data_IF_331762316492
#
_entry.id   IF_331762316492
#
_cell.length_a   1.000
_cell.length_b   1.000
_cell.length_c   1.000
_cell.angle_alpha   90.00
_cell.angle_beta   90.00
_cell.angle_gamma   90.00
#
_symmetry.space_group_name_H-M   'P 1'
#
loop_
_entity.id
_entity.type
_entity.pdbx_description
1 polymer ?
#
# COMPACT_ATOMS: atom_id res chain seq x y z
N UNK A 1 -22.99 -3.51 -4.45
CA UNK A 1 -21.87 -3.68 -4.42
C UNK A 1 -20.65 -5.63 -4.64
N UNK A 2 -21.82 -6.26 -3.21
CA UNK A 2 -21.24 -7.85 -3.78
C UNK A 2 -21.50 -8.36 -5.60
N UNK A 3 -22.82 -8.14 -5.61
CA UNK A 3 -23.62 -8.32 -7.00
C UNK A 3 -23.15 -7.59 -8.08
N UNK A 4 -22.46 -6.49 -8.03
CA UNK A 4 -21.38 -5.85 -8.95
C UNK A 4 -20.00 -6.46 -9.06
N UNK A 5 -19.57 -6.44 -7.52
CA UNK A 5 -18.36 -7.38 -7.67
C UNK A 5 -18.32 -8.83 -8.60
N UNK A 6 -19.08 -9.52 -7.92
CA UNK A 6 -19.08 -10.58 -9.01
C UNK A 6 -19.63 -10.61 -10.28
N UNK A 7 -20.54 -10.14 -10.66
CA UNK A 7 -20.53 -9.55 -12.21
C UNK A 7 -18.98 -8.98 -13.14
N UNK A 8 -18.68 -8.02 -12.06
CA UNK A 8 -17.06 -7.80 -12.72
C UNK A 8 -16.21 -9.28 -12.80
N UNK A 9 -16.19 -10.19 -11.97
CA UNK A 9 -15.49 -11.42 -11.95
C UNK A 9 -15.99 -11.85 -13.04
N UNK A 10 -17.04 -12.34 -13.59
CA UNK A 10 -18.06 -12.99 -14.54
C UNK A 10 -17.23 -12.25 -15.94
N UNK A 11 -17.26 -10.79 -15.74
CA UNK A 11 -17.56 -10.10 -17.06
C UNK A 11 -15.51 -10.43 -17.55
N UNK A 12 -15.01 -10.40 -16.76
CA UNK A 12 -13.38 -10.49 -17.08
C UNK A 12 -12.66 -11.87 -16.88
N UNK A 13 -13.60 -12.97 -16.80
CA UNK A 13 -13.64 -14.47 -16.23
C UNK A 13 -12.35 -14.73 -16.13
N UNK A 14 -12.49 -14.14 -14.70
CA UNK A 14 -10.73 -14.03 -13.88
C UNK A 14 -10.98 -15.52 -13.11
N UNK A 15 -9.51 -15.52 -12.21
CA UNK A 15 -9.38 -16.84 -11.76
C UNK A 15 -8.20 -16.14 -11.17
N UNK A 16 -8.00 -16.97 -9.74
CA UNK A 16 -6.82 -16.78 -8.51
C UNK A 16 -5.85 -17.44 -8.56
N UNK A 17 -4.43 -16.89 -8.92
CA UNK A 17 -3.08 -17.19 -8.71
C UNK A 17 -1.93 -16.81 -7.35
N UNK A 18 -1.51 -18.12 -6.99
CA UNK A 18 -0.19 -17.28 -5.92
C UNK A 18 0.95 -17.56 -6.97
N UNK A 19 1.16 -16.43 -6.10
CA UNK A 19 2.63 -15.88 -7.03
C UNK A 19 3.58 -15.63 -5.88
N UNK A 20 5.12 -16.10 -5.54
CA UNK A 20 5.77 -15.70 -4.85
C UNK A 20 6.36 -13.92 -5.47
N UNK A 21 6.41 -13.12 -4.75
CA UNK A 21 6.61 -11.71 -3.99
C UNK A 21 8.05 -11.44 -5.22
N UNK A 22 8.98 -12.05 -4.74
CA UNK A 22 10.32 -11.82 -5.88
C UNK A 22 9.93 -12.46 -7.25
N UNK A 23 9.02 -13.15 -7.75
CA UNK A 23 8.32 -12.98 -9.45
C UNK A 23 7.98 -11.85 -9.86
N UNK A 24 7.25 -10.97 -8.93
CA UNK A 24 6.66 -9.63 -9.18
C UNK A 24 7.12 -8.33 -8.81
N UNK A 25 8.34 -8.76 -7.96
CA UNK A 25 8.91 -7.15 -7.58
C UNK A 25 10.45 -7.54 -6.97
N UNK A 26 10.86 -6.42 -7.16
CA UNK A 26 12.29 -6.31 -6.52
C UNK A 26 12.97 -5.41 -5.74
N UNK A 27 14.02 -5.33 -4.96
CA UNK A 27 13.75 -4.82 -4.15
C UNK A 27 15.08 -3.24 -4.72
N UNK A 28 14.37 -2.01 -4.64
CA UNK A 28 15.38 -0.78 -5.43
C UNK A 28 16.76 -0.58 -4.27
N UNK A 29 17.01 -0.36 -5.11
CA UNK A 29 18.92 0.21 -4.59
C UNK A 29 18.72 1.24 -4.00
N UNK A 30 19.18 1.78 -3.21
CA UNK A 30 19.42 3.19 -2.37
C UNK A 30 20.44 3.45 -1.74
N UNK A 31 20.68 4.48 -2.02
CA UNK A 31 22.35 5.26 -1.46
C UNK A 31 22.41 5.23 0.30
N UNK A 32 22.65 5.06 0.91
CA UNK A 32 23.00 5.44 2.40
C UNK A 32 23.33 6.90 2.40
N UNK A 33 22.21 7.44 3.17
CA UNK A 33 22.62 9.19 3.54
C UNK A 33 22.77 9.57 4.48
N UNK A 34 23.87 10.62 4.63
CA UNK A 34 24.68 10.41 5.97
C UNK A 34 23.77 11.37 7.08
N UNK A 35 22.48 11.36 6.95
CA UNK A 35 21.80 12.24 7.96
C UNK A 35 20.76 11.40 8.74
N UNK A 36 20.57 11.73 9.99
CA UNK A 36 20.39 11.38 11.41
C UNK A 36 19.23 11.81 11.03
N UNK A 37 18.29 11.01 11.71
CA UNK A 37 16.70 11.41 12.15
C UNK A 37 16.72 12.92 12.94
N UNK A 38 17.52 12.62 13.81
CA UNK A 38 17.57 13.25 14.79
C UNK A 38 18.02 15.04 13.91
N UNK A 39 18.84 14.99 13.30
CA UNK A 39 19.32 16.36 12.54
C UNK A 39 18.18 16.92 11.56
N UNK A 40 17.12 16.35 11.39
CA UNK A 40 16.42 16.69 10.43
C UNK A 40 15.13 17.21 10.40
N UNK A 41 14.94 17.31 12.00
CA UNK A 41 13.17 17.65 12.76
C UNK A 41 13.57 19.55 12.21
N UNK A 42 11.98 19.52 11.68
CA UNK A 42 11.64 20.81 11.53
C UNK A 42 12.12 21.26 10.13
N UNK A 43 13.24 20.69 9.22
CA UNK A 43 13.48 21.29 8.06
C UNK A 43 12.77 21.07 6.71
N UNK A 44 11.84 21.58 6.35
CA UNK A 44 11.18 21.95 5.10
C UNK A 44 11.42 23.26 4.66
N UNK A 45 12.92 23.53 3.47
CA UNK A 45 12.90 24.25 2.32
C UNK A 45 13.67 24.36 1.44
N UNK A 46 13.85 25.47 0.99
CA UNK A 46 14.49 25.01 -0.57
C UNK A 46 15.43 23.95 -0.84
N UNK A 47 16.13 23.66 0.50
CA UNK A 47 17.38 22.66 0.25
C UNK A 47 16.80 21.29 1.02
N UNK A 48 16.38 21.40 1.87
CA UNK A 48 15.66 20.24 2.51
C UNK A 48 14.09 19.53 2.08
N UNK A 49 13.97 19.71 0.86
CA UNK A 49 12.60 19.60 0.38
C UNK A 49 12.12 18.01 -0.55
N UNK A 50 13.45 17.39 -0.50
CA UNK A 50 13.00 15.60 -0.60
C UNK A 50 12.06 14.77 0.53
N UNK A 51 10.91 14.55 0.45
CA UNK A 51 10.48 13.64 1.55
C UNK A 51 11.35 12.13 1.73
N UNK A 52 11.79 12.27 3.09
CA UNK A 52 12.50 10.92 3.56
C UNK A 52 12.13 9.78 3.99
N UNK A 53 11.86 8.76 3.79
CA UNK A 53 10.94 7.37 3.98
C UNK A 53 11.66 6.77 5.61
N UNK A 54 11.04 5.92 6.59
CA UNK A 54 11.48 5.74 7.93
C UNK A 54 10.29 4.42 8.01
N UNK A 55 11.07 3.69 9.02
CA UNK A 55 9.98 2.71 9.91
C UNK A 55 8.32 3.30 10.20
N UNK A 56 8.77 4.45 10.20
CA UNK A 56 7.06 5.38 11.35
C UNK A 56 5.82 4.74 10.43
N UNK A 57 4.34 4.68 10.73
CA UNK A 57 3.13 4.71 10.36
C UNK A 57 2.49 6.35 9.99
N UNK A 58 3.35 7.10 10.00
CA UNK A 58 3.00 8.55 10.19
C UNK A 58 3.00 8.77 8.95
N UNK A 59 2.07 9.56 7.97
CA UNK A 59 2.52 10.17 6.63
C UNK A 59 3.30 8.83 5.96
N UNK A 60 2.55 7.76 5.60
CA UNK A 60 2.99 6.86 4.68
C UNK A 60 4.57 6.11 5.04
N UNK A 61 5.35 6.70 6.27
CA UNK A 61 6.57 6.67 6.74
C UNK A 61 7.23 7.79 5.99
N UNK A 62 6.56 9.18 5.49
CA UNK A 62 7.65 9.90 5.10
C UNK A 62 7.51 11.32 6.38
N UNK A 63 8.95 10.79 7.18
CA UNK A 63 8.82 11.33 8.04
C UNK A 63 9.74 12.71 8.19
N UNK A 64 10.67 13.33 7.36
CA UNK A 64 11.69 13.83 7.16
C UNK A 64 11.78 14.23 5.58
N UNK A 65 12.65 15.53 5.76
CA UNK A 65 13.03 16.37 4.69
C UNK A 65 14.53 16.24 4.38
N UNK A 66 14.89 15.89 3.10
CA UNK A 66 16.52 15.87 3.30
C UNK A 66 16.95 16.61 1.73
N UNK A 67 17.65 17.18 1.27
CA UNK A 67 18.12 17.25 -0.05
C UNK A 67 18.22 16.35 -1.09
N UNK A 68 17.90 17.11 -1.77
CA UNK A 68 17.98 15.91 -3.64
C UNK A 68 19.42 15.22 -4.25
N UNK A 69 20.58 16.23 -3.43
CA UNK A 69 21.63 16.06 -3.89
C UNK A 69 22.36 15.08 -2.96
N UNK A 70 22.63 13.52 -3.72
CA UNK A 70 23.66 12.90 -3.44
C UNK A 70 22.26 11.82 -2.60
N UNK A 71 21.03 11.84 -3.01
CA UNK A 71 19.61 10.80 -3.00
C UNK A 71 19.45 9.86 -3.89
N UNK A 72 18.99 8.92 -3.68
CA UNK A 72 18.04 8.05 -4.80
C UNK A 72 16.93 8.72 -4.69
N UNK A 73 16.56 8.81 -5.72
CA UNK A 73 15.28 9.49 -5.88
C UNK A 73 13.85 8.34 -6.09
N UNK A 74 12.90 8.24 -5.70
CA UNK A 74 11.99 7.42 -5.95
C UNK A 74 10.83 7.84 -6.26
N UNK A 75 10.03 7.26 -6.87
CA UNK A 75 8.31 7.04 -7.55
C UNK A 75 8.00 6.23 -8.03
N UNK A 76 6.29 6.21 -7.84
CA UNK A 76 6.05 5.07 -8.36
C UNK A 76 6.00 3.89 -7.70
N UNK A 77 6.53 3.83 -6.44
CA UNK A 77 6.52 2.12 -6.27
C UNK A 77 6.35 2.00 -4.56
N UNK A 78 6.73 1.01 -4.43
CA UNK A 78 5.82 0.17 -3.02
C UNK A 78 7.13 0.31 -1.41
N UNK A 79 6.89 1.79 -1.02
CA UNK A 79 7.70 1.84 0.67
C UNK A 79 6.84 0.33 0.99
N UNK A 80 8.18 -0.29 2.04
CA UNK A 80 8.12 -1.29 2.98
C UNK A 80 8.77 -0.66 4.52
N UNK A 81 8.29 -0.81 5.62
CA UNK A 81 8.96 -0.76 6.73
C UNK A 81 9.24 -1.96 6.77
N UNK A 82 10.75 -1.73 7.76
CA UNK A 82 11.75 -3.04 7.86
C UNK A 82 11.84 -2.96 9.24
N UNK A 83 11.37 -2.36 10.58
CA UNK A 83 11.93 -2.09 11.71
C UNK A 83 10.64 -1.80 12.56
N UNK A 84 11.02 -1.72 13.76
CA UNK A 84 9.80 -1.77 14.84
C UNK A 84 8.85 -2.53 14.99
N UNK A 85 7.76 -2.07 15.41
CA UNK A 85 6.27 -3.12 16.33
C UNK A 85 5.42 -2.90 14.24
N UNK A 86 5.74 -1.82 13.52
CA UNK A 86 5.29 -1.62 12.63
C UNK A 86 6.14 -2.12 11.00
N UNK A 87 6.79 -3.37 11.31
CA UNK A 87 7.43 -3.89 10.10
C UNK A 87 6.22 -4.40 9.68
N UNK A 88 6.94 -4.58 8.11
CA UNK A 88 6.08 -5.16 6.78
C UNK A 88 4.74 -4.03 6.56
N UNK A 89 4.44 -2.88 7.32
CA UNK A 89 3.47 -1.93 6.63
C UNK A 89 4.01 -1.41 5.25
N UNK A 90 3.62 -1.26 4.46
CA UNK A 90 3.57 -0.79 3.03
C UNK A 90 2.55 0.22 2.49
N UNK A 91 3.10 1.10 1.82
CA UNK A 91 2.46 2.06 1.10
C UNK A 91 2.88 2.12 -0.59
N UNK A 92 2.05 2.73 -1.19
CA UNK A 92 2.19 3.16 -2.60
C UNK A 92 2.68 4.85 -2.21
N UNK A 93 3.71 4.67 -3.01
CA UNK A 93 4.81 6.31 -3.01
C UNK A 93 4.48 6.85 -4.43
N UNK A 94 3.56 7.91 -4.80
CA UNK A 94 3.49 8.29 -6.37
C UNK A 94 4.06 9.50 -6.20
N UNK A 95 4.79 9.64 -5.78
CA UNK A 95 5.36 11.32 -5.24
C UNK A 95 6.72 10.90 -5.63
N UNK A 96 7.30 11.62 -5.33
CA UNK A 96 9.04 11.76 -5.52
C UNK A 96 9.50 11.90 -3.76
N UNK A 97 9.88 10.63 -3.13
CA UNK A 97 11.01 10.21 -2.25
C UNK A 97 11.94 10.01 -1.97
N UNK A 98 12.93 9.64 -0.93
CA UNK A 98 14.07 8.89 -0.67
C UNK A 98 13.78 7.64 0.14
N UNK A 99 14.59 6.97 0.83
CA UNK A 99 14.86 6.27 2.16
C UNK A 99 16.05 6.64 2.78
N UNK A 100 15.35 7.31 4.14
CA UNK A 100 16.46 7.56 5.10
C UNK A 100 17.10 6.05 5.87
N UNK A 101 15.79 5.43 6.64
CA UNK A 101 16.64 4.36 7.09
C UNK A 101 15.30 3.52 7.64
N UNK A 102 15.59 2.29 7.87
CA UNK A 102 14.79 1.58 8.41
C UNK A 102 13.69 1.01 8.03
N UNK A 103 14.00 1.16 6.47
CA UNK A 103 12.84 1.15 5.45
C UNK A 103 13.78 0.55 4.36
N UNK A 104 12.83 0.01 3.28
CA UNK A 104 13.41 0.19 1.99
C UNK A 104 12.30 0.32 0.63
N UNK A 105 12.36 0.55 -0.71
CA UNK A 105 11.63 0.18 -1.33
C UNK A 105 10.98 -0.60 -2.58
N UNK A 106 9.89 -1.57 -3.25
CA UNK A 106 10.13 -2.42 -4.15
C UNK A 106 9.35 -2.33 -5.13
N UNK A 107 9.73 -2.35 -6.10
CA UNK A 107 8.90 -2.46 -7.41
C UNK A 107 8.78 -2.95 -8.68
N UNK A 108 7.55 -2.97 -9.37
CA UNK A 108 6.93 -3.93 -10.08
C UNK A 108 7.66 -4.39 -10.79
N UNK A 109 8.25 -5.47 -11.43
CA UNK A 109 9.17 -5.55 -12.60
C UNK A 109 8.85 -5.95 -13.96
N UNK A 110 7.39 -5.96 -14.37
CA UNK A 110 6.94 -6.82 -15.45
C UNK A 110 6.53 -5.20 -16.46
N UNK A 111 5.25 -4.95 -16.58
CA UNK A 111 4.40 -3.96 -16.86
C UNK A 111 4.54 -2.48 -16.33
N UNK A 112 4.48 -0.80 -17.11
CA UNK A 112 3.90 -0.01 -15.97
C UNK A 112 3.16 -0.12 -15.78
N UNK A 113 2.64 -0.06 -14.44
CA UNK A 113 1.63 0.37 -13.77
C UNK A 113 0.80 1.39 -13.29
N UNK A 114 -0.33 1.79 -13.41
CA UNK A 114 -1.19 2.65 -13.09
C UNK A 114 -1.24 3.06 -11.82
N UNK A 115 -1.73 3.94 -10.95
CA UNK A 115 -2.06 3.82 -9.77
C UNK A 115 -3.18 3.42 -8.76
N UNK A 116 -3.90 2.90 -9.49
CA UNK A 116 -5.28 2.39 -8.91
C UNK A 116 -4.17 0.91 -8.78
N UNK A 117 -3.42 0.05 -9.81
CA UNK A 117 -2.76 -0.84 -9.84
C UNK A 117 -2.24 -1.22 -8.27
N UNK A 118 -0.99 -0.01 -8.29
CA UNK A 118 -0.57 -0.27 -7.12
C UNK A 118 -1.00 0.03 -5.66
N UNK A 119 -2.65 0.60 -5.42
CA UNK A 119 -3.31 0.73 -4.67
C UNK A 119 -4.07 -0.72 -4.13
N UNK A 120 -4.00 -1.75 -5.34
CA UNK A 120 -4.63 -2.66 -5.60
C UNK A 120 -3.33 -3.87 -4.71
N UNK A 121 -2.01 -3.86 -5.15
CA UNK A 121 -1.41 -4.18 -5.18
C UNK A 121 -0.72 -4.50 -3.60
N UNK A 122 -0.66 -3.19 -2.57
CA UNK A 122 -0.40 -2.89 -1.13
C UNK A 122 -1.35 -3.54 -0.44
N UNK A 123 -2.97 -3.57 -0.79
CA UNK A 123 -3.74 -4.17 -0.31
C UNK A 123 -3.63 -6.12 -0.16
N UNK A 124 -3.06 -6.30 -1.72
CA UNK A 124 -2.61 -7.63 -1.48
C UNK A 124 -1.71 -8.04 -0.71
N UNK A 125 -0.29 -7.45 -1.00
CA UNK A 125 0.40 -7.75 0.08
C UNK A 125 0.41 -8.21 1.00
N UNK A 126 -0.51 -6.91 2.09
CA UNK A 126 -0.41 -6.28 3.07
C UNK A 126 -1.59 -7.94 4.21
N UNK A 127 -2.19 -7.89 2.90
CA UNK A 127 -3.01 -9.12 3.12
C UNK A 127 -2.12 -10.23 3.34
N UNK A 128 -1.11 -10.71 2.95
CA UNK A 128 -0.33 -11.71 2.26
C UNK A 128 0.79 -11.72 3.37
N UNK A 129 1.12 -10.57 4.34
CA UNK A 129 2.29 -10.55 5.24
C UNK A 129 1.60 -9.63 6.42
N UNK A 130 1.06 -9.34 6.70
CA UNK A 130 0.40 -7.75 7.57
C UNK A 130 0.06 -8.74 8.78
N UNK A 131 1.17 -8.30 9.72
CA UNK A 131 1.05 -9.14 11.20
C UNK A 131 1.87 -9.85 11.72
N UNK A 132 2.25 -10.38 10.50
CA UNK A 132 3.31 -11.74 10.66
C UNK A 132 4.49 -11.43 10.92
N UNK A 133 4.55 -10.23 11.18
CA UNK A 133 6.33 -9.83 11.23
C UNK A 133 6.44 -9.18 12.88
N UNK A 134 7.74 -8.71 13.50
CA UNK A 134 8.08 -7.94 14.40
C UNK A 134 9.17 -7.49 14.98
N UNK A 135 9.18 -7.11 15.95
CA UNK A 135 10.84 -6.39 16.38
C UNK A 135 11.72 -7.92 16.18
N UNK A 136 11.45 -8.97 16.41
CA UNK A 136 12.00 -9.95 16.84
C UNK A 136 12.13 -10.69 15.54
N UNK A 137 11.04 -10.51 14.64
CA UNK A 137 10.96 -11.39 13.29
C UNK A 137 10.70 -9.98 12.23
N UNK A 138 11.95 -9.33 11.74
CA UNK A 138 11.77 -8.42 10.49
C UNK A 138 10.78 -8.45 9.48
N UNK A 139 10.70 -7.74 8.93
CA UNK A 139 9.79 -7.91 7.13
C UNK A 139 11.10 -7.21 6.59
N UNK A 140 12.15 -7.96 6.60
CA UNK A 140 13.64 -7.30 5.27
C UNK A 140 12.78 -8.69 4.11
N UNK A 141 13.40 -8.14 3.30
CA UNK A 141 13.02 -8.23 1.78
C UNK A 141 14.01 -9.82 1.84
N UNK A 142 15.16 -10.07 1.88
CA UNK A 142 15.17 -11.71 1.95
C UNK A 142 14.25 -12.74 2.44
N UNK A 143 13.11 -12.16 3.69
CA UNK A 143 12.15 -12.81 4.33
C UNK A 143 10.79 -12.56 3.46
N UNK A 144 10.35 -11.77 3.24
CA UNK A 144 9.28 -11.35 2.38
C UNK A 144 9.01 -11.88 1.03
N UNK A 145 10.39 -11.58 0.37
CA UNK A 145 10.43 -11.84 -0.97
C UNK A 145 9.62 -13.63 -1.49
N UNK A 146 10.05 -14.82 -1.04
CA UNK A 146 9.75 -15.91 -0.86
C UNK A 146 8.18 -16.11 -0.40
N UNK A 147 7.70 -14.74 0.23
CA UNK A 147 6.03 -15.08 0.91
C UNK A 147 5.02 -15.25 -0.82
N UNK A 148 3.75 -15.29 -0.42
CA UNK A 148 3.07 -15.76 -1.36
C UNK A 148 1.86 -14.84 -1.64
N UNK A 149 1.45 -13.89 -2.29
CA UNK A 149 0.53 -13.04 -3.26
C UNK A 149 -0.41 -13.76 -3.79
N UNK A 150 -1.75 -13.47 -3.31
CA UNK A 150 -2.79 -13.93 -4.15
C UNK A 150 -3.72 -12.94 -5.29
N UNK A 151 -3.66 -13.43 -6.52
CA UNK A 151 -3.81 -12.03 -7.31
C UNK A 151 -4.50 -13.09 -8.19
N UNK A 152 -5.71 -11.50 -8.96
CA UNK A 152 -6.69 -12.20 -10.06
C UNK A 152 -5.97 -12.28 -11.56
N UNK A 153 -6.28 -13.42 -12.07
CA UNK A 153 -5.72 -13.78 -13.64
C UNK A 153 -6.47 -13.73 -14.30
N UNK A 154 -6.33 -13.58 -15.56
CA UNK A 154 -6.95 -13.90 -17.04
C UNK A 154 -7.21 -15.37 -17.02
N UNK A 155 -7.41 -16.13 -18.51
CA UNK A 155 -7.37 -17.24 -18.72
C UNK A 155 -5.69 -17.35 -19.43
N UNK A 156 -5.27 -16.74 -19.80
CA UNK A 156 -4.26 -16.43 -20.28
C UNK A 156 -2.57 -16.67 -18.89
N UNK A 157 -3.45 -16.48 -18.20
CA UNK A 157 -2.44 -16.56 -16.88
C UNK A 157 -1.89 -15.22 -16.31
N UNK A 158 -1.92 -14.19 -17.05
CA UNK A 158 -1.45 -12.94 -16.38
C UNK A 158 -2.14 -12.26 -15.70
N UNK A 159 -1.89 -11.22 -14.50
CA UNK A 159 -2.33 -10.50 -13.98
C UNK A 159 -3.42 -9.88 -14.36
N UNK A 160 -5.08 -9.80 -14.11
CA UNK A 160 -6.28 -9.32 -14.78
C UNK A 160 -6.35 -7.73 -14.31
N UNK A 161 -4.80 -6.96 -14.78
CA UNK A 161 -4.81 -5.35 -14.24
C UNK A 161 -6.35 -4.68 -14.91
N UNK A 162 -7.01 -5.00 -16.15
CA UNK A 162 -8.04 -4.44 -16.14
C UNK A 162 -9.67 -4.56 -15.54
N UNK A 163 -9.58 -5.50 -14.96
CA UNK A 163 -10.16 -6.13 -13.65
C UNK A 163 -9.77 -5.25 -12.10
N UNK A 164 -8.70 -5.39 -12.20
CA UNK A 164 -8.18 -4.65 -10.82
C UNK A 164 -8.75 -3.17 -11.40
N UNK A 165 -8.59 -2.34 -12.01
CA UNK A 165 -8.54 -1.16 -12.46
C UNK A 165 -10.60 -0.92 -12.42
N UNK A 166 -11.60 -1.39 -12.81
CA UNK A 166 -12.58 -1.72 -12.54
C UNK A 166 -12.74 -1.93 -11.28
N UNK A 167 -12.45 -2.98 -10.44
CA UNK A 167 -12.74 -3.25 -9.31
C UNK A 167 -12.59 -1.74 -7.91
N UNK A 168 -11.54 -1.33 -8.56
CA UNK A 168 -10.94 -0.13 -7.46
C UNK A 168 -11.82 0.75 -7.90
N UNK A 169 -12.43 0.89 -9.23
CA UNK A 169 -13.20 2.21 -9.72
C UNK A 169 -14.60 1.72 -8.79
N UNK A 170 -14.92 0.81 -8.82
CA UNK A 170 -16.05 0.29 -8.28
C UNK A 170 -16.44 0.19 -7.08
N UNK A 171 -15.46 0.43 -6.29
CA UNK A 171 -15.33 0.62 -4.79
C UNK A 171 -14.54 2.17 -4.63
N UNK A 172 -14.31 2.68 -4.98
CA UNK A 172 -14.22 4.09 -5.29
C UNK A 172 -15.79 4.95 -5.26
N UNK A 173 -16.50 4.46 -6.25
CA UNK A 173 -17.60 5.05 -6.69
C UNK A 173 -19.16 4.43 -5.80
N UNK A 174 -18.85 3.22 -5.07
CA UNK A 174 -19.64 2.70 -3.66
C UNK A 174 -18.98 3.67 -2.50
N UNK A 175 -18.22 3.64 -2.28
CA UNK A 175 -17.50 4.37 -1.03
C UNK A 175 -18.01 5.90 -1.08
N UNK A 176 -17.94 6.58 -2.19
CA UNK A 176 -18.63 7.72 -2.77
C UNK A 176 -20.13 7.86 -2.71
N UNK A 177 -20.86 6.99 -3.13
CA UNK A 177 -22.24 7.10 -2.65
C UNK A 177 -22.28 6.80 -1.71
N UNK A 178 -22.01 6.56 -0.63
CA UNK A 178 -21.98 5.94 0.82
C UNK A 178 -21.94 7.02 1.43
N UNK A 179 -20.86 8.33 0.93
CA UNK A 179 -20.47 9.48 2.11
C UNK A 179 -18.89 9.43 2.31
N UNK A 180 -18.66 8.07 1.89
CA UNK A 180 -17.41 7.37 2.91
C UNK A 180 -15.93 7.98 2.53
N UNK A 181 -16.20 8.77 1.39
CA UNK A 181 -14.80 8.67 0.59
C UNK A 181 -14.47 9.98 0.61
N UNK A 182 -15.14 10.70 1.42
CA UNK A 182 -14.19 12.26 1.80
C UNK A 182 -14.14 12.52 3.63
N UNK A 183 -13.41 12.39 4.50
CA UNK A 183 -13.82 12.95 6.05
C UNK A 183 -12.46 13.34 6.30
N UNK A 184 -11.98 14.37 5.85
CA UNK A 184 -11.00 15.32 6.76
C UNK A 184 -11.35 16.16 8.57
N UNK A 185 -12.09 15.94 8.85
CA UNK A 185 -12.56 16.29 10.04
C UNK A 185 -13.17 15.52 11.18
N UNK A 186 -12.73 15.60 12.37
CA UNK A 186 -12.29 14.64 13.29
C UNK A 186 -14.12 14.06 14.44
N UNK A 187 -15.00 14.49 13.41
CA UNK A 187 -15.93 14.37 14.16
C UNK A 187 -16.68 13.01 14.39
N UNK A 188 -16.63 12.56 13.03
CA UNK A 188 -17.43 11.45 12.90
C UNK A 188 -16.86 10.31 12.60
N UNK A 189 -15.59 9.95 13.73
CA UNK A 189 -14.74 8.83 13.72
C UNK A 189 -15.51 7.65 13.97
N UNK A 190 -16.78 7.39 14.67
CA UNK A 190 -17.50 6.50 15.23
C UNK A 190 -17.91 5.74 14.60
N UNK A 191 -19.47 6.43 13.71
CA UNK A 191 -20.57 6.18 13.11
C UNK A 191 -19.55 5.34 11.66
N UNK A 192 -18.42 6.03 11.20
CA UNK A 192 -17.98 5.17 10.13
C UNK A 192 -17.26 4.15 10.26
N UNK A 193 -16.85 4.00 11.39
CA UNK A 193 -16.71 2.66 11.78
C UNK A 193 -17.46 1.94 11.89
N UNK A 194 -18.07 2.09 12.30
CA UNK A 194 -19.12 1.08 12.49
C UNK A 194 -19.93 0.47 11.78
N UNK A 195 -20.22 1.08 10.68
CA UNK A 195 -20.63 1.18 9.18
C UNK A 195 -19.74 0.00 8.28
N UNK A 196 -18.33 0.49 8.30
CA UNK A 196 -17.26 -0.28 7.61
C UNK A 196 -17.56 -1.59 8.65
N UNK A 197 -17.28 -1.54 9.73
CA UNK A 197 -17.40 -3.13 10.39
C UNK A 197 -18.52 -3.63 10.47
N UNK A 198 -19.74 -3.44 9.91
CA UNK A 198 -20.61 -3.89 9.67
C UNK A 198 -21.06 -4.44 8.45
N UNK A 199 -20.60 -3.51 7.85
CA UNK A 199 -19.89 -4.05 6.29
C UNK A 199 -18.93 -5.39 6.19
N UNK A 200 -17.91 -5.42 6.91
CA UNK A 200 -16.74 -6.66 7.06
C UNK A 200 -17.93 -7.53 7.65
N UNK A 201 -18.74 -7.64 8.63
CA UNK A 201 -19.88 -8.24 9.46
C UNK A 201 -20.23 -9.34 8.79
N UNK A 202 -21.30 -8.37 7.65
CA UNK A 202 -22.48 -8.78 6.95
C UNK A 202 -21.91 -9.47 6.09
N UNK A 203 -20.96 -10.08 5.47
CA UNK A 203 -20.48 -10.90 3.50
C UNK A 203 -19.46 -11.67 4.26
N UNK A 204 -19.70 -12.51 3.68
CA UNK A 204 -18.89 -14.31 3.70
C UNK A 204 -17.74 -13.93 2.23
N UNK A 205 -16.84 -14.64 2.45
CA UNK A 205 -15.51 -15.16 1.77
C UNK A 205 -15.01 -14.21 0.74
N UNK A 206 -13.58 -14.89 0.81
CA UNK A 206 -12.43 -14.66 -0.29
C UNK A 206 -12.22 -12.88 -0.87
N UNK A 207 -13.27 -12.85 -1.34
CA UNK A 207 -13.16 -11.10 -1.67
C UNK A 207 -13.77 -9.90 -0.35
N UNK A 208 -13.69 -10.23 0.30
CA UNK A 208 -13.68 -9.69 1.65
C UNK A 208 -12.70 -8.64 2.09
N UNK A 209 -11.46 -9.30 2.07
CA UNK A 209 -10.58 -8.89 2.71
C UNK A 209 -9.55 -7.86 2.05
N UNK A 210 -9.31 -8.08 0.75
CA UNK A 210 -8.82 -6.99 -0.37
C UNK A 210 -9.83 -5.64 -0.46
N UNK A 211 -10.93 -5.71 -0.04
CA UNK A 211 -11.50 -4.82 -0.13
C UNK A 211 -12.04 -3.98 1.48
N UNK A 212 -11.42 -4.84 2.60
CA UNK A 212 -10.69 -4.85 3.74
C UNK A 212 -9.81 -3.77 4.02
N UNK A 213 -8.78 -4.29 3.45
CA UNK A 213 -7.29 -3.77 3.38
C UNK A 213 -7.63 -2.36 2.72
N UNK A 214 -8.10 -2.23 1.66
CA UNK A 214 -8.50 -1.37 0.98
C UNK A 214 -9.24 0.00 1.55
N UNK A 215 -10.31 -0.30 2.50
CA UNK A 215 -11.08 0.59 3.59
C UNK A 215 -9.63 0.79 4.58
N UNK A 216 -9.12 -0.28 4.86
CA UNK A 216 -7.91 0.40 6.28
C UNK A 216 -7.03 0.63 5.70
N UNK A 217 -6.65 0.82 4.20
CA UNK A 217 -5.54 2.09 3.65
C UNK A 217 -6.23 3.27 3.70
N UNK A 218 -7.38 3.69 3.34
CA UNK A 218 -7.76 4.65 3.43
C UNK A 218 -8.58 5.45 4.34
N UNK A 219 -8.69 4.27 5.40
CA UNK A 219 -8.77 5.23 7.04
C UNK A 219 -7.42 5.79 7.03
N UNK A 220 -5.97 4.60 7.04
CA UNK A 220 -4.63 5.44 7.22
C UNK A 220 -4.43 6.51 6.64
N UNK A 221 -5.01 6.67 5.22
CA UNK A 221 -4.74 7.49 4.67
C UNK A 221 -5.55 8.88 4.78
N UNK A 222 -6.86 8.89 5.69
CA UNK A 222 -7.99 9.89 6.33
C UNK A 222 -7.65 10.34 7.61
N UNK A 223 -6.32 9.94 8.11
CA UNK A 223 -5.84 10.10 8.73
C UNK A 223 -5.35 12.02 9.15
N UNK A 224 -5.23 12.67 8.20
CA UNK A 224 -3.94 13.55 8.12
C UNK A 224 -4.46 14.21 6.83
N UNK A 225 -5.68 15.00 7.42
CA UNK A 225 -5.75 16.51 7.46
C UNK A 225 -5.57 16.90 8.78
#
# INVERSE_FOLDING_TARGET
MEKELNQLKNKYSIDWREFEIQSLFEKVPTKKLPYKAQDLKNRHDKIYCLPALTAGTLNQGLAYYVPREGATILKNVISVSANGANTGVMYYQPREFTVLQDSYAIKYIHDELKPKHYTYLVSALQKSIGGRFDWSNKAGWERIKTELIKLPVKFDGKIAFDYIEEFVNTLEAYLQAKGLKTWSRAKRKRKVCKDLKQLARDRLNGINFIFMNYLKLIRLNLIKD
#
